data_IF_948947172015
#
_entry.id   IF_948947172015
#
_cell.length_a   1.000
_cell.length_b   1.000
_cell.length_c   1.000
_cell.angle_alpha   90.00
_cell.angle_beta   90.00
_cell.angle_gamma   90.00
#
_symmetry.space_group_name_H-M   'P 1'
#
loop_
_entity.id
_entity.type
_entity.pdbx_description
1 polymer ?
#
# COMPACT_ATOMS: atom_id res chain seq x y z
N UNK A 1 25.45 -2.90 18.91
CA UNK A 1 24.10 -1.86 19.51
C UNK A 1 23.73 -1.67 20.86
N UNK A 2 23.48 -0.73 21.59
CA UNK A 2 23.27 -0.71 22.90
C UNK A 2 21.86 -0.55 22.67
N UNK A 3 21.20 -1.45 23.60
CA UNK A 3 19.99 -2.28 24.28
C UNK A 3 19.43 -1.39 25.31
N UNK A 4 17.91 -0.58 25.12
CA UNK A 4 18.06 0.17 26.50
C UNK A 4 17.55 -0.41 27.30
N UNK A 5 17.97 0.24 28.90
CA UNK A 5 17.39 -0.98 30.29
C UNK A 5 16.63 -1.55 30.37
N UNK A 6 15.43 -0.80 30.13
CA UNK A 6 14.15 -0.98 30.05
C UNK A 6 13.71 -1.98 29.55
N UNK A 7 13.96 -1.78 27.87
CA UNK A 7 14.05 -3.09 26.68
C UNK A 7 14.36 -4.64 26.78
N UNK A 8 15.50 -4.10 27.91
CA UNK A 8 16.58 -5.50 27.91
C UNK A 8 15.95 -6.35 28.89
N UNK A 9 15.16 -5.74 29.99
CA UNK A 9 14.37 -6.59 30.86
C UNK A 9 13.39 -6.85 30.61
N UNK A 10 12.68 -6.28 29.74
CA UNK A 10 11.22 -6.74 29.02
C UNK A 10 11.75 -7.88 27.72
N UNK A 11 12.80 -8.02 27.46
CA UNK A 11 13.25 -8.44 26.47
C UNK A 11 13.47 -10.41 27.33
N UNK A 12 14.25 -10.06 28.63
CA UNK A 12 14.90 -11.50 29.22
C UNK A 12 13.26 -11.96 29.94
N UNK A 13 12.28 -11.08 30.25
CA UNK A 13 11.48 -12.44 30.76
C UNK A 13 10.60 -12.77 29.46
N UNK A 14 10.69 -12.23 28.39
CA UNK A 14 10.03 -12.60 27.19
C UNK A 14 10.96 -13.95 26.48
N UNK A 15 11.87 -13.77 26.98
CA UNK A 15 12.84 -15.32 26.83
C UNK A 15 12.71 -16.48 27.11
N UNK A 16 12.56 -15.91 28.68
CA UNK A 16 12.13 -16.65 29.75
C UNK A 16 10.75 -17.83 29.19
N UNK A 17 9.73 -16.81 28.93
CA UNK A 17 8.40 -17.07 28.67
C UNK A 17 8.54 -17.79 27.34
N UNK A 18 9.63 -17.89 26.42
CA UNK A 18 9.57 -18.39 24.96
C UNK A 18 10.23 -19.86 25.25
N UNK A 19 10.81 -19.77 26.12
CA UNK A 19 11.70 -21.32 26.57
C UNK A 19 12.82 -21.26 25.77
N UNK A 20 13.61 -19.64 25.70
CA UNK A 20 15.08 -19.63 24.68
C UNK A 20 16.16 -19.02 25.78
N UNK A 21 16.08 -19.58 26.65
CA UNK A 21 17.16 -19.37 28.04
C UNK A 21 18.23 -19.46 27.63
N UNK A 22 18.88 -20.38 26.88
CA UNK A 22 19.75 -20.94 26.51
C UNK A 22 20.44 -19.57 25.79
N UNK A 23 20.00 -18.75 24.95
CA UNK A 23 20.39 -17.52 24.63
C UNK A 23 20.44 -16.54 25.55
N UNK A 24 22.01 -16.03 25.29
CA UNK A 24 21.97 -14.22 25.74
C UNK A 24 21.36 -13.30 24.91
N UNK A 25 20.74 -12.63 25.50
CA UNK A 25 19.70 -11.59 25.04
C UNK A 25 20.35 -10.35 23.76
N UNK A 26 21.81 -10.29 23.59
CA UNK A 26 22.73 -10.26 22.53
C UNK A 26 22.07 -10.88 21.33
N UNK A 27 22.53 -12.17 21.52
CA UNK A 27 21.97 -13.26 20.76
C UNK A 27 20.53 -13.35 19.99
N UNK A 28 19.49 -13.30 20.70
CA UNK A 28 18.11 -13.03 20.68
C UNK A 28 17.87 -11.94 19.91
N UNK A 29 18.74 -10.79 20.30
CA UNK A 29 17.95 -9.78 19.80
C UNK A 29 19.39 -9.36 18.11
N UNK A 30 20.38 -10.03 18.15
CA UNK A 30 21.30 -9.80 16.67
C UNK A 30 20.09 -11.27 15.79
N UNK A 31 19.53 -11.98 16.09
CA UNK A 31 18.31 -12.80 15.49
C UNK A 31 18.10 -12.08 14.92
N UNK A 32 16.64 -11.19 15.60
CA UNK A 32 15.44 -10.14 15.26
C UNK A 32 16.22 -9.01 14.44
N UNK A 33 17.59 -8.98 14.42
CA UNK A 33 18.16 -7.57 13.28
C UNK A 33 18.18 -8.73 12.31
N UNK A 34 18.55 -9.87 12.26
CA UNK A 34 18.91 -10.81 10.90
C UNK A 34 18.06 -10.52 10.10
N UNK A 35 16.52 -10.96 10.76
CA UNK A 35 15.36 -11.19 10.18
C UNK A 35 15.01 -9.66 9.48
N UNK A 36 15.23 -8.54 10.03
CA UNK A 36 14.84 -7.76 9.33
C UNK A 36 15.92 -7.18 8.50
N UNK A 37 17.32 -7.26 8.40
CA UNK A 37 18.01 -7.47 7.03
C UNK A 37 17.63 -8.32 6.17
N UNK A 38 17.13 -9.22 6.23
CA UNK A 38 16.23 -10.13 5.37
C UNK A 38 15.27 -9.55 4.51
N UNK A 39 14.74 -8.49 5.27
CA UNK A 39 13.34 -7.85 4.41
C UNK A 39 14.15 -6.68 3.78
N UNK A 40 15.23 -5.97 4.05
CA UNK A 40 16.01 -4.90 3.67
C UNK A 40 16.19 -5.14 1.95
N UNK A 41 16.62 -5.99 1.56
CA UNK A 41 16.55 -6.86 0.14
C UNK A 41 15.37 -6.51 -0.57
N UNK A 42 14.24 -6.42 -0.32
CA UNK A 42 12.97 -6.24 -0.45
C UNK A 42 12.13 -4.74 -0.49
N UNK A 43 13.29 -3.43 0.40
CA UNK A 43 12.74 -2.45 1.19
C UNK A 43 12.34 -1.76 0.01
N UNK A 44 12.83 -1.64 -1.42
CA UNK A 44 12.11 -0.86 -2.15
C UNK A 44 10.98 -1.51 -2.54
N UNK A 45 11.11 -2.53 -3.00
CA UNK A 45 9.45 -3.31 -3.07
C UNK A 45 8.37 -3.33 -2.35
N UNK A 46 8.83 -3.01 -0.79
CA UNK A 46 7.50 -2.86 0.05
C UNK A 46 7.46 -1.42 0.24
N UNK A 47 8.04 -0.59 -0.01
CA UNK A 47 7.98 0.79 0.10
C UNK A 47 6.89 1.26 -1.38
N UNK A 48 7.07 0.61 -2.17
CA UNK A 48 6.51 0.53 -3.56
C UNK A 48 5.36 0.22 -3.38
N UNK A 49 4.46 -0.80 -2.52
CA UNK A 49 3.26 -1.44 -2.19
C UNK A 49 3.01 -0.62 -1.15
N UNK A 50 3.67 -0.15 -0.05
CA UNK A 50 3.01 0.78 0.78
C UNK A 50 2.37 2.10 0.25
N UNK A 51 3.02 2.10 -0.62
CA UNK A 51 2.79 3.78 -1.51
C UNK A 51 1.52 3.27 -2.32
N UNK A 52 1.01 2.42 -2.71
CA UNK A 52 -0.34 1.34 -3.49
C UNK A 52 -0.98 1.75 -2.38
N UNK A 53 -0.99 1.06 -1.47
CA UNK A 53 -2.27 1.19 -0.19
C UNK A 53 -2.26 2.06 0.19
N UNK A 54 -1.65 3.06 0.82
CA UNK A 54 -1.99 4.25 0.99
C UNK A 54 -3.13 4.52 -0.14
N UNK A 55 -2.94 5.04 -1.07
CA UNK A 55 -3.75 4.63 -2.21
C UNK A 55 -4.83 4.19 -2.00
N UNK A 56 -5.13 2.76 -1.95
CA UNK A 56 -6.46 1.87 -2.11
C UNK A 56 -6.94 2.07 -0.73
N UNK A 57 -6.49 2.81 0.89
CA UNK A 57 -7.22 2.92 1.89
C UNK A 57 -8.47 4.35 1.82
N UNK A 58 -8.36 4.77 0.68
CA UNK A 58 -9.17 5.41 0.73
C UNK A 58 -10.64 5.09 -0.70
N UNK A 59 -11.71 5.51 0.12
CA UNK A 59 -12.91 5.02 -0.29
C UNK A 59 -13.50 5.77 -1.51
N UNK A 60 -12.87 6.67 -1.77
CA UNK A 60 -13.68 7.42 -3.11
C UNK A 60 -11.91 6.90 -4.76
N UNK A 61 -11.14 6.75 -4.11
CA UNK A 61 -9.79 6.07 -4.72
C UNK A 61 -10.50 4.53 -5.21
N UNK A 62 -11.04 3.56 -4.14
CA UNK A 62 -11.61 2.66 -4.73
C UNK A 62 -12.87 2.20 -5.93
N UNK A 63 -14.11 3.77 -5.51
CA UNK A 63 -14.72 3.67 -6.25
C UNK A 63 -14.47 4.23 -7.82
N UNK A 64 -13.33 5.11 -7.91
CA UNK A 64 -13.18 5.22 -9.38
C UNK A 64 -12.07 4.21 -9.79
N UNK A 65 -11.49 3.26 -8.92
CA UNK A 65 -10.64 2.54 -9.82
C UNK A 65 -12.22 1.06 -9.97
N UNK A 66 -13.52 0.90 -9.49
CA UNK A 66 -14.29 -0.13 -10.08
C UNK A 66 -15.15 0.76 -11.22
N UNK A 67 -14.76 2.21 -11.43
CA UNK A 67 -15.65 2.41 -12.50
C UNK A 67 -14.80 2.60 -13.75
N UNK A 68 -13.62 2.69 -13.53
CA UNK A 68 -12.55 2.38 -14.75
C UNK A 68 -12.44 1.13 -15.24
N UNK A 69 -12.58 -0.09 -13.93
CA UNK A 69 -12.91 -1.10 -14.33
C UNK A 69 -13.71 -1.32 -15.73
N UNK A 70 -15.06 -0.60 -15.44
CA UNK A 70 -15.60 -0.85 -16.26
C UNK A 70 -15.81 -0.29 -17.72
N UNK A 71 -15.17 0.95 -17.90
CA UNK A 71 -14.78 1.08 -18.90
C UNK A 71 -13.49 2.43 -18.87
N UNK A 72 -12.82 3.01 -19.73
CA UNK A 72 -12.09 4.30 -19.68
C UNK A 72 -13.30 5.44 -19.51
N UNK A 73 -13.15 6.51 -18.35
CA UNK A 73 -13.88 7.69 -18.71
C UNK A 73 -12.85 8.93 -18.13
N UNK A 74 -13.30 10.24 -18.58
CA UNK A 74 -12.77 11.37 -18.91
C UNK A 74 -13.25 11.71 -17.34
N UNK A 75 -12.30 12.76 -16.81
CA UNK A 75 -12.67 13.96 -15.73
C UNK A 75 -14.44 14.25 -15.36
N UNK A 76 -14.71 14.37 -16.58
CA UNK A 76 -16.21 14.71 -16.87
C UNK A 76 -16.84 13.74 -15.91
N UNK A 77 -16.56 12.74 -16.89
CA UNK A 77 -17.65 11.64 -16.23
C UNK A 77 -17.98 10.98 -15.03
N UNK A 78 -16.68 11.16 -14.75
CA UNK A 78 -16.26 10.31 -12.87
C UNK A 78 -16.86 11.83 -11.95
N UNK A 79 -16.72 13.01 -12.41
CA UNK A 79 -17.23 14.02 -11.53
C UNK A 79 -19.28 13.90 -11.45
N UNK A 80 -19.41 13.57 -12.33
CA UNK A 80 -21.43 12.71 -12.53
C UNK A 80 -20.59 11.66 -12.14
N UNK A 81 -20.39 10.59 -11.96
CA UNK A 81 -20.72 9.23 -11.70
C UNK A 81 -19.98 9.16 -10.24
N UNK A 82 -19.71 10.09 -9.07
CA UNK A 82 -19.42 9.79 -8.13
C UNK A 82 -20.08 11.27 -7.58
N UNK A 83 -20.67 12.35 -8.01
CA UNK A 83 -21.49 13.42 -7.36
C UNK A 83 -20.43 14.17 -6.87
N UNK A 84 -18.87 14.48 -7.82
CA UNK A 84 -17.80 14.82 -7.43
C UNK A 84 -17.58 16.02 -7.88
N UNK A 85 -16.89 17.12 -7.12
CA UNK A 85 -16.12 18.53 -7.88
C UNK A 85 -15.06 18.27 -8.91
N UNK A 86 -14.91 18.98 -9.62
CA UNK A 86 -13.50 18.70 -10.61
C UNK A 86 -12.04 18.35 -9.72
N UNK A 87 -11.96 19.63 -8.67
CA UNK A 87 -10.66 19.56 -8.21
C UNK A 87 -10.77 18.44 -7.09
N UNK A 88 -11.21 17.59 -7.21
CA UNK A 88 -11.45 16.29 -5.71
C UNK A 88 -11.14 14.91 -6.87
N UNK A 89 -11.78 15.28 -7.89
CA UNK A 89 -11.88 14.00 -8.73
C UNK A 89 -10.25 14.14 -9.49
N UNK A 90 -9.70 15.08 -9.96
CA UNK A 90 -8.52 15.29 -10.10
C UNK A 90 -7.36 15.16 -9.26
N UNK A 91 -7.68 15.22 -8.01
CA UNK A 91 -6.94 15.26 -7.06
C UNK A 91 -6.26 13.61 -6.80
N UNK A 92 -7.65 12.79 -6.85
CA UNK A 92 -7.50 11.44 -6.46
C UNK A 92 -6.89 10.51 -7.52
N UNK A 93 -7.42 11.50 -9.32
CA UNK A 93 -6.95 10.76 -10.16
C UNK A 93 -5.16 10.83 -10.55
N UNK A 94 -4.77 11.89 -10.31
CA UNK A 94 -3.39 12.25 -9.72
C UNK A 94 -2.75 11.42 -8.72
N UNK A 95 -3.24 11.04 -7.87
CA UNK A 95 -2.40 10.18 -7.01
C UNK A 95 -2.63 8.67 -7.06
N UNK A 96 -3.93 8.02 -7.74
CA UNK A 96 -3.76 6.95 -8.81
C UNK A 96 -2.59 6.85 -9.62
N UNK A 97 -2.61 8.04 -10.25
CA UNK A 97 -1.50 7.67 -11.45
C UNK A 97 -0.17 7.95 -10.84
N UNK A 98 0.12 8.68 -9.94
CA UNK A 98 1.60 8.78 -9.50
C UNK A 98 2.08 7.27 -8.74
N UNK A 99 0.79 6.34 -8.20
CA UNK A 99 1.00 5.20 -7.76
C UNK A 99 0.97 3.95 -8.49
N UNK A 100 1.03 4.95 -10.06
CA UNK A 100 1.04 3.42 -10.64
C UNK A 100 -0.56 2.73 -11.18
N UNK A 101 -1.91 3.09 -10.25
CA UNK A 101 -2.92 2.27 -10.30
C UNK A 101 -3.46 2.62 -11.69
N UNK A 102 -3.57 3.82 -12.24
CA UNK A 102 -4.50 4.59 -13.47
C UNK A 102 -3.39 4.75 -14.49
N UNK A 103 -3.85 5.33 -15.85
CA UNK A 103 -2.80 5.71 -17.28
C UNK A 103 -3.95 6.65 -17.59
N UNK A 104 -3.00 7.50 -18.12
CA UNK A 104 -3.64 8.66 -18.96
C UNK A 104 -3.60 8.31 -20.61
N UNK A 105 -4.37 8.97 -21.27
CA UNK A 105 -4.38 9.09 -22.75
C UNK A 105 -5.51 9.95 -23.56
N UNK A 106 -4.33 10.73 -24.40
CA UNK A 106 -5.00 12.20 -24.58
C UNK A 106 -5.79 11.72 -25.96
N UNK A 107 -6.71 12.58 -26.09
CA UNK A 107 -7.97 12.09 -27.60
C UNK A 107 -8.75 13.29 -28.05
N UNK A 108 -7.61 14.39 -28.41
CA UNK A 108 -8.34 15.19 -29.12
C UNK A 108 -8.42 16.13 -28.34
N UNK A 109 -8.94 16.96 -27.56
CA UNK A 109 -8.93 17.87 -26.71
C UNK A 109 -9.13 17.06 -25.03
N UNK A 110 -9.52 15.95 -24.83
CA UNK A 110 -10.16 14.92 -23.85
C UNK A 110 -8.52 14.14 -23.21
N UNK A 111 -8.57 14.10 -22.05
CA UNK A 111 -8.32 13.06 -21.32
C UNK A 111 -9.12 12.22 -20.60
N UNK A 112 -8.71 10.77 -21.32
CA UNK A 112 -9.34 9.60 -20.61
C UNK A 112 -8.55 8.83 -20.05
N UNK A 113 -8.57 8.37 -18.54
CA UNK A 113 -8.03 7.59 -17.62
C UNK A 113 -8.50 6.22 -17.48
N UNK A 114 -7.68 4.76 -17.40
CA UNK A 114 -7.96 3.78 -17.48
C UNK A 114 -6.72 2.52 -16.52
N UNK A 115 -7.55 1.47 -16.42
CA UNK A 115 -6.81 0.90 -15.33
C UNK A 115 -4.98 0.46 -16.02
N UNK A 116 -3.93 0.93 -14.95
CA UNK A 116 -2.61 0.72 -15.24
C UNK A 116 -1.95 -0.90 -15.57
N UNK A 117 -2.59 -1.23 -14.64
CA UNK A 117 -2.51 -3.23 -14.47
C UNK A 117 -3.83 -3.55 -14.12
N UNK A 118 -4.24 -4.27 -14.74
CA UNK A 118 -5.33 -5.35 -14.19
C UNK A 118 -5.11 -6.71 -13.57
N UNK A 119 -3.53 -6.67 -13.21
CA UNK A 119 -3.02 -7.91 -12.05
C UNK A 119 -3.36 -7.39 -10.83
N UNK A 120 -3.16 -5.98 -10.79
CA UNK A 120 -3.40 -5.06 -9.54
C UNK A 120 -4.83 -5.00 -9.02
N UNK A 121 -5.56 -5.02 -10.11
CA UNK A 121 -7.30 -4.70 -9.78
C UNK A 121 -7.92 -6.00 -9.27
N UNK A 122 -7.45 -7.09 -9.88
CA UNK A 122 -7.60 -8.92 -9.26
C UNK A 122 -7.81 -8.64 -7.92
N UNK A 123 -6.60 -8.35 -7.37
CA UNK A 123 -6.16 -8.39 -5.91
C UNK A 123 -7.19 -7.33 -4.90
N UNK A 124 -7.72 -6.44 -5.59
CA UNK A 124 -8.23 -5.47 -4.72
C UNK A 124 -9.36 -5.77 -5.05
N UNK A 125 -10.05 -6.76 -5.94
CA UNK A 125 -11.35 -7.40 -5.93
C UNK A 125 -11.55 -8.19 -4.70
N UNK A 126 -10.71 -9.30 -5.00
CA UNK A 126 -10.24 -10.73 -3.99
C UNK A 126 -9.97 -9.98 -2.42
N UNK A 127 -9.33 -8.89 -2.01
CA UNK A 127 -9.55 -8.35 -0.70
C UNK A 127 -11.13 -7.89 -0.56
N UNK A 128 -11.81 -7.18 -1.42
CA UNK A 128 -13.08 -7.00 -1.32
C UNK A 128 -13.76 -8.05 -1.35
N UNK A 129 -13.99 -9.05 -1.46
CA UNK A 129 -15.10 -10.06 -1.19
C UNK A 129 -14.73 -11.17 -0.07
N UNK A 130 -13.14 -10.49 0.84
CA UNK A 130 -13.18 -11.32 2.43
C UNK A 130 -13.67 -9.99 3.53
N UNK A 131 -14.27 -8.87 3.18
CA UNK A 131 -15.10 -8.04 4.43
C UNK A 131 -16.42 -7.76 4.20
#
# INVERSE_FOLDING_TARGET
MKIPKNLRKRIMRLMEFKGVGDKSVEEYVNGLLNLSKGIAVDEGRLRRAAKVFEALSNFENLKILMLLRKREMCVCELMMALNMKQPAVSYHLRLLHERGLVKSTRRGKWIFYSIADRKLLRVIEKVTEYV
#
